data_IF_384016454586
#
_entry.id   IF_384016454586
#
_cell.length_a   1.000
_cell.length_b   1.000
_cell.length_c   1.000
_cell.angle_alpha   90.00
_cell.angle_beta   90.00
_cell.angle_gamma   90.00
#
_symmetry.space_group_name_H-M   'P 1'
#
loop_
_entity.id
_entity.type
_entity.pdbx_description
1 polymer ?
#
# COMPACT_ATOMS: atom_id res chain seq x y z
N UNK A 1 69.70 48.37 -19.71
CA UNK A 1 69.05 47.72 -20.13
C UNK A 1 68.51 46.41 -19.21
N UNK A 2 67.78 46.13 -18.73
CA UNK A 2 67.51 45.19 -18.28
C UNK A 2 66.22 45.12 -17.07
N UNK A 3 64.81 44.27 -17.87
CA UNK A 3 63.33 44.36 -17.38
C UNK A 3 63.19 43.26 -15.86
N UNK A 4 62.89 43.51 -15.34
CA UNK A 4 62.70 42.54 -14.13
C UNK A 4 61.19 42.46 -13.35
N UNK A 5 60.01 42.40 -14.14
CA UNK A 5 58.60 42.46 -13.66
C UNK A 5 58.47 40.94 -13.21
N UNK A 6 57.98 40.70 -11.37
CA UNK A 6 57.37 39.56 -11.49
C UNK A 6 57.64 39.62 -9.38
N UNK A 7 56.35 39.56 -8.69
CA UNK A 7 55.44 38.65 -8.78
C UNK A 7 54.39 39.25 -8.32
N UNK A 8 53.25 38.84 -8.82
CA UNK A 8 52.17 38.93 -8.13
C UNK A 8 51.87 38.11 -7.33
N UNK A 9 52.23 37.95 -5.83
CA UNK A 9 51.39 37.15 -4.92
C UNK A 9 49.88 37.22 -4.20
N UNK A 10 49.01 36.69 -5.45
CA UNK A 10 47.63 35.93 -5.49
C UNK A 10 47.38 34.62 -4.08
N UNK A 11 47.54 35.12 -3.12
CA UNK A 11 46.94 34.16 -2.30
C UNK A 11 45.84 33.14 -2.70
N UNK A 12 45.56 32.06 -2.68
CA UNK A 12 44.99 31.28 -2.92
C UNK A 12 43.95 31.46 -1.83
N UNK A 13 42.53 31.37 -2.13
CA UNK A 13 41.16 31.35 -1.28
C UNK A 13 41.18 29.66 -0.87
N UNK A 14 40.92 29.78 0.12
CA UNK A 14 40.43 27.94 0.70
C UNK A 14 39.26 27.92 -0.81
N UNK A 15 39.10 26.82 -1.33
CA UNK A 15 37.80 26.48 -1.76
C UNK A 15 37.11 26.07 -0.73
N UNK A 16 35.91 26.07 -1.27
CA UNK A 16 34.63 26.09 -0.22
C UNK A 16 34.52 24.65 -0.41
N UNK A 17 34.71 23.74 0.93
CA UNK A 17 34.23 22.33 1.39
C UNK A 17 32.76 22.48 0.86
N UNK A 18 32.72 21.44 0.48
CA UNK A 18 31.62 20.77 -0.14
C UNK A 18 30.26 20.81 1.28
N UNK A 19 29.27 21.43 1.33
CA UNK A 19 28.39 21.00 2.45
C UNK A 19 27.64 19.86 2.26
N UNK A 20 28.39 18.68 2.86
CA UNK A 20 28.00 17.63 2.61
C UNK A 20 26.66 17.47 3.96
N UNK A 21 25.55 18.20 3.31
CA UNK A 21 24.28 18.23 3.65
C UNK A 21 23.93 16.80 4.80
N UNK A 22 23.14 16.22 5.83
CA UNK A 22 23.04 14.86 6.00
C UNK A 22 22.56 13.94 5.48
N UNK A 23 24.08 13.33 5.34
CA UNK A 23 24.33 11.94 4.66
C UNK A 23 23.01 10.95 5.19
N UNK A 24 21.98 10.99 4.48
CA UNK A 24 20.81 9.48 4.28
C UNK A 24 22.00 8.89 4.91
N UNK A 25 22.39 8.30 6.28
CA UNK A 25 22.95 7.20 6.47
C UNK A 25 21.74 6.01 5.89
N UNK A 26 23.24 5.46 4.96
CA UNK A 26 22.71 3.88 4.57
C UNK A 26 22.30 2.22 5.21
N UNK A 27 23.14 2.88 6.23
CA UNK A 27 23.31 1.75 7.47
C UNK A 27 22.02 1.63 8.40
N UNK A 28 21.24 2.37 8.20
CA UNK A 28 19.95 2.56 9.44
C UNK A 28 18.47 2.08 8.36
N UNK A 29 18.84 0.76 7.76
CA UNK A 29 17.26 0.38 6.76
C UNK A 29 16.05 0.04 8.19
N UNK A 30 16.48 0.16 9.18
CA UNK A 30 15.38 -0.30 10.11
C UNK A 30 14.68 1.31 11.21
N UNK A 31 15.17 2.58 10.69
CA UNK A 31 14.23 4.26 11.10
C UNK A 31 13.51 4.18 10.41
N UNK A 32 12.74 4.12 9.01
CA UNK A 32 12.11 3.97 8.23
C UNK A 32 10.45 3.07 8.27
N UNK A 33 11.21 1.82 8.54
CA UNK A 33 9.86 0.77 9.30
C UNK A 33 9.55 0.72 10.16
N UNK A 34 10.17 1.68 11.48
CA UNK A 34 9.31 2.01 12.77
C UNK A 34 9.07 3.23 12.73
N UNK A 35 9.14 4.55 11.85
CA UNK A 35 7.79 5.49 11.54
C UNK A 35 6.83 5.02 10.56
N UNK A 36 6.98 4.11 9.51
CA UNK A 36 5.92 3.52 8.74
C UNK A 36 5.04 2.76 9.64
N UNK A 37 5.67 2.26 10.40
CA UNK A 37 4.48 1.50 10.99
C UNK A 37 3.01 2.02 11.79
N UNK A 38 2.59 2.93 12.63
CA UNK A 38 2.05 3.62 13.20
C UNK A 38 1.30 4.11 11.82
N UNK A 39 1.62 4.55 10.28
CA UNK A 39 0.67 5.33 9.73
C UNK A 39 0.30 4.27 8.99
N UNK A 40 0.82 2.67 8.67
CA UNK A 40 0.41 1.43 8.24
C UNK A 40 -0.26 1.16 9.22
N UNK A 41 -0.53 1.21 10.56
CA UNK A 41 -1.83 0.84 10.80
C UNK A 41 -3.23 1.60 10.90
N UNK A 42 -2.95 2.92 10.68
CA UNK A 42 -3.92 4.00 10.35
C UNK A 42 -4.51 3.81 8.96
N UNK A 43 -3.65 3.88 7.92
CA UNK A 43 -4.08 3.55 6.46
C UNK A 43 -5.19 2.27 6.62
N UNK A 44 -4.63 1.21 7.68
CA UNK A 44 -5.25 -0.71 7.74
C UNK A 44 -6.85 -0.32 8.42
N UNK A 45 -6.91 0.48 9.48
CA UNK A 45 -8.08 0.97 9.72
C UNK A 45 -8.72 1.88 9.08
N UNK A 46 -8.49 2.77 8.14
CA UNK A 46 -8.95 3.44 7.22
C UNK A 46 -9.76 2.45 6.68
N UNK A 47 -8.70 1.44 5.77
CA UNK A 47 -9.30 0.82 4.54
C UNK A 47 -10.10 -0.45 5.43
N UNK A 48 -10.27 -0.73 6.61
CA UNK A 48 -11.09 -1.91 7.36
C UNK A 48 -12.40 -0.97 7.81
N UNK A 49 -12.23 0.10 7.72
CA UNK A 49 -13.90 0.68 8.34
C UNK A 49 -14.63 1.29 6.84
N UNK A 50 -13.60 1.42 5.77
CA UNK A 50 -14.39 1.94 4.57
C UNK A 50 -15.10 0.70 3.87
N UNK A 51 -14.10 -0.76 4.39
CA UNK A 51 -14.58 -1.42 3.59
C UNK A 51 -15.82 -2.53 4.18
N UNK A 52 -15.77 -1.97 5.78
CA UNK A 52 -17.32 -2.07 6.48
C UNK A 52 -18.53 -1.35 6.28
N UNK A 53 -18.07 -0.40 6.11
CA UNK A 53 -19.08 0.88 5.43
C UNK A 53 -19.67 0.57 4.50
N UNK A 54 -19.03 0.29 3.45
CA UNK A 54 -19.23 -0.32 2.17
C UNK A 54 -20.65 -1.10 1.69
N UNK A 55 -19.85 -2.55 2.74
CA UNK A 55 -20.60 -3.80 3.13
C UNK A 55 -21.99 -3.68 3.08
N UNK A 56 -21.96 -2.56 4.74
CA UNK A 56 -23.52 -2.79 5.42
C UNK A 56 -23.89 -1.74 4.69
N UNK A 57 -23.62 -1.09 3.96
CA UNK A 57 -25.12 -0.20 2.53
C UNK A 57 -25.67 -1.01 1.58
N UNK A 58 -24.71 -2.03 0.98
CA UNK A 58 -24.75 -3.25 0.34
C UNK A 58 -25.76 -4.14 0.83
N UNK A 59 -25.42 -4.49 2.26
CA UNK A 59 -26.50 -5.36 3.25
C UNK A 59 -27.65 -4.92 3.64
N UNK A 60 -27.87 -3.68 3.75
CA UNK A 60 -28.89 -2.64 4.34
C UNK A 60 -29.67 -2.24 2.52
N UNK A 61 -29.08 -2.33 1.70
CA UNK A 61 -30.09 -1.84 0.33
C UNK A 61 -30.29 -3.27 -0.09
N UNK A 62 -29.76 -4.58 0.10
CA UNK A 62 -29.86 -6.10 -0.51
C UNK A 62 -31.58 -6.34 0.64
N UNK A 63 -31.04 -6.03 1.71
CA UNK A 63 -31.97 -7.20 2.50
C UNK A 63 -33.60 -7.05 2.70
N UNK A 64 -34.49 -5.59 2.58
CA UNK A 64 -35.37 -5.73 2.39
C UNK A 64 -35.78 -5.90 0.76
N UNK A 65 -35.02 -6.38 -0.03
CA UNK A 65 -35.47 -6.84 -1.14
C UNK A 65 -35.25 -8.13 -1.47
N UNK A 66 -35.16 -8.91 -0.69
CA UNK A 66 -34.72 -10.24 -0.95
C UNK A 66 -36.35 -11.27 -1.35
N UNK A 67 -36.35 -12.11 -1.86
CA UNK A 67 -37.20 -12.84 -2.49
C UNK A 67 -38.56 -11.69 -3.32
N UNK A 68 -38.17 -10.14 -4.00
CA UNK A 68 -38.53 -10.28 -4.90
C UNK A 68 -38.81 -11.24 -6.22
N UNK A 69 -39.44 -11.26 -6.94
CA UNK A 69 -39.22 -11.80 -8.09
C UNK A 69 -38.58 -11.64 -9.39
N UNK A 70 -37.52 -12.03 -9.35
CA UNK A 70 -36.99 -11.90 -10.86
C UNK A 70 -36.05 -10.31 -11.15
N UNK A 71 -35.53 -9.71 -9.96
CA UNK A 71 -34.36 -9.46 -9.53
C UNK A 71 -33.25 -10.34 -9.10
N UNK A 72 -32.19 -10.45 -9.66
CA UNK A 72 -30.64 -11.18 -8.81
C UNK A 72 -29.94 -10.15 -8.11
N UNK A 73 -30.49 -9.12 -8.23
CA UNK A 73 -29.00 -7.60 -7.70
C UNK A 73 -29.31 -8.11 -5.74
N UNK A 74 -30.00 -8.48 -5.33
CA UNK A 74 -30.55 -8.18 -3.96
C UNK A 74 -29.16 -9.09 -3.70
N UNK A 75 -29.14 -10.74 -4.33
CA UNK A 75 -28.74 -12.12 -3.96
C UNK A 75 -26.89 -11.43 -4.02
N UNK A 76 -26.50 -10.82 -5.01
CA UNK A 76 -25.31 -10.66 -5.86
C UNK A 76 -24.37 -9.31 -4.54
N UNK A 77 -25.72 -8.65 -4.49
CA UNK A 77 -25.19 -7.41 -3.38
C UNK A 77 -24.79 -8.40 -1.64
N UNK A 78 -25.66 -9.01 -1.47
CA UNK A 78 -25.69 -9.79 -0.46
C UNK A 78 -24.26 -10.43 -0.10
N UNK A 79 -24.24 -11.31 -1.41
CA UNK A 79 -22.71 -12.16 -1.35
C UNK A 79 -21.89 -11.52 -0.87
N UNK A 80 -21.74 -10.19 -2.13
CA UNK A 80 -20.24 -9.54 -2.43
C UNK A 80 -19.89 -8.71 -1.09
N UNK A 81 -21.67 -8.38 0.14
CA UNK A 81 -21.21 -7.51 0.94
C UNK A 81 -20.60 -8.39 1.92
N UNK A 82 -20.79 -9.96 1.62
CA UNK A 82 -20.71 -11.23 2.87
C UNK A 82 -18.96 -11.00 2.82
N UNK A 83 -18.68 -11.04 0.94
CA UNK A 83 -16.99 -11.05 1.25
C UNK A 83 -16.41 -10.10 1.43
N UNK A 84 -16.88 -8.48 1.21
CA UNK A 84 -16.22 -7.42 1.57
C UNK A 84 -15.58 -7.61 3.24
N UNK A 85 -16.85 -8.18 4.16
CA UNK A 85 -16.54 -8.61 5.18
C UNK A 85 -15.58 -9.17 5.30
N UNK A 86 -15.61 -10.75 5.05
CA UNK A 86 -14.57 -11.32 4.80
C UNK A 86 -12.92 -10.69 4.54
N UNK A 87 -13.05 -10.34 3.62
CA UNK A 87 -11.81 -9.48 3.21
C UNK A 87 -11.43 -8.21 4.53
N UNK A 88 -12.35 -7.81 4.83
CA UNK A 88 -11.94 -6.78 5.98
C UNK A 88 -11.36 -7.59 7.48
N UNK A 89 -11.98 -8.65 7.90
CA UNK A 89 -11.28 -9.70 8.95
C UNK A 89 -10.21 -10.32 8.29
N UNK A 90 -10.57 -10.36 7.35
CA UNK A 90 -8.54 -11.12 6.72
C UNK A 90 -7.80 -10.34 7.20
N UNK A 91 -7.84 -8.93 6.74
CA UNK A 91 -7.01 -7.54 6.72
C UNK A 91 -6.58 -7.54 7.99
N UNK A 92 -7.51 -7.07 9.02
CA UNK A 92 -6.97 -7.24 10.43
C UNK A 92 -6.02 -8.32 11.15
N UNK A 93 -6.36 -9.81 10.34
CA UNK A 93 -5.72 -11.04 11.05
C UNK A 93 -4.57 -11.36 10.47
N UNK A 94 -4.21 -11.14 9.18
CA UNK A 94 -3.38 -11.83 8.44
C UNK A 94 -1.80 -10.14 8.66
N UNK A 95 -0.93 -11.13 8.81
CA UNK A 95 0.51 -10.57 8.95
C UNK A 95 0.52 -9.96 7.62
N UNK A 96 0.42 -8.54 7.36
CA UNK A 96 0.81 -7.68 5.83
C UNK A 96 0.89 -8.84 3.98
N UNK A 97 -0.37 -9.36 3.74
CA UNK A 97 -0.25 -9.63 2.70
C UNK A 97 -1.21 -8.62 1.45
N UNK A 98 0.35 -8.69 0.51
CA UNK A 98 0.20 -7.76 -0.80
C UNK A 98 -1.36 -7.81 -1.52
N UNK A 99 -1.40 -9.29 -1.43
CA UNK A 99 -2.22 -10.03 -2.25
C UNK A 99 -3.53 -9.74 -1.82
N UNK A 100 -4.03 -9.45 -0.76
CA UNK A 100 -4.90 -9.63 0.35
C UNK A 100 -5.57 -7.94 0.08
N UNK A 101 -4.42 -7.13 0.08
CA UNK A 101 -4.57 -5.44 -0.27
C UNK A 101 -5.21 -5.12 -1.90
N UNK A 102 -4.59 -5.72 -2.83
CA UNK A 102 -5.25 -6.08 -3.98
C UNK A 102 -6.17 -6.31 -4.50
N UNK A 103 -7.27 -7.60 -3.37
CA UNK A 103 -8.69 -8.06 -3.26
C UNK A 103 -9.04 -7.13 -2.78
N UNK A 104 -8.69 -6.69 -1.73
CA UNK A 104 -9.80 -5.39 -1.13
C UNK A 104 -9.95 -4.16 -2.53
N UNK A 105 -8.95 -4.13 -3.23
CA UNK A 105 -9.05 -2.54 -3.69
C UNK A 105 -10.10 -3.21 -4.38
N UNK A 106 -9.46 -4.42 -5.50
CA UNK A 106 -10.41 -5.06 -6.46
C UNK A 106 -12.02 -4.82 -6.32
N UNK A 107 -11.86 -5.52 -4.94
CA UNK A 107 -13.79 -5.99 -4.55
C UNK A 107 -14.29 -4.56 -4.85
N UNK A 108 -13.60 -3.01 -4.38
CA UNK A 108 -14.34 -2.15 -4.43
C UNK A 108 -14.26 -1.45 -5.14
N UNK A 109 -13.22 -1.73 -5.99
CA UNK A 109 -13.24 -0.92 -7.56
C UNK A 109 -14.37 -1.80 -8.56
N UNK A 110 -14.78 -3.38 -8.19
CA UNK A 110 -15.73 -4.02 -8.42
C UNK A 110 -17.03 -2.95 -8.60
N UNK A 111 -17.32 -2.93 -7.58
CA UNK A 111 -18.32 -2.27 -7.18
C UNK A 111 -18.83 -1.02 -7.79
N UNK A 112 -17.59 0.04 -7.81
CA UNK A 112 -17.36 1.34 -8.39
C UNK A 112 -17.90 1.07 -10.21
N UNK A 113 -16.83 -0.04 -10.48
CA UNK A 113 -17.50 -0.20 -12.12
C UNK A 113 -18.88 -0.82 -12.63
N UNK A 114 -19.12 -1.23 -11.59
CA UNK A 114 -20.42 -2.21 -11.90
C UNK A 114 -21.44 -1.07 -11.61
N UNK A 115 -21.30 -0.07 -10.55
CA UNK A 115 -22.18 0.69 -10.43
C UNK A 115 -22.50 1.92 -11.64
N UNK A 116 -21.35 2.22 -12.18
CA UNK A 116 -21.17 3.36 -13.26
C UNK A 116 -21.65 2.46 -14.33
N UNK A 117 -21.03 1.47 -15.01
CA UNK A 117 -21.47 0.20 -16.11
C UNK A 117 -22.91 0.23 -16.02
N UNK A 118 -23.44 0.03 -14.86
CA UNK A 118 -24.92 -0.31 -14.74
C UNK A 118 -25.98 1.46 -15.16
N UNK A 119 -25.23 2.20 -14.40
CA UNK A 119 -25.86 3.33 -14.45
C UNK A 119 -25.72 4.72 -16.02
N UNK A 120 -24.47 4.44 -16.28
CA UNK A 120 -24.00 4.95 -17.65
C UNK A 120 -24.23 6.48 -17.21
N UNK A 121 -24.23 7.03 -17.88
CA UNK A 121 -24.54 8.54 -18.27
C UNK A 121 -25.11 9.00 -16.36
N UNK A 122 -25.94 8.64 -16.14
CA UNK A 122 -26.80 8.65 -15.27
C UNK A 122 -26.35 8.36 -13.61
N UNK A 123 -24.91 7.53 -13.84
CA UNK A 123 -24.08 7.64 -12.52
C UNK A 123 -24.60 8.68 -11.07
N UNK A 124 -23.94 9.81 -11.94
CA UNK A 124 -23.95 11.07 -11.03
C UNK A 124 -25.12 11.53 -10.80
N UNK A 125 -26.41 11.24 -11.61
CA UNK A 125 -27.43 12.03 -11.14
C UNK A 125 -28.03 10.99 -10.18
N UNK A 126 -27.87 9.46 -10.43
CA UNK A 126 -28.53 8.47 -9.63
C UNK A 126 -27.77 8.22 -8.19
N UNK A 127 -26.67 8.95 -8.17
CA UNK A 127 -25.83 9.02 -6.06
C UNK A 127 -25.98 10.06 -5.77
N UNK A 128 -26.83 11.66 -6.54
CA UNK A 128 -27.12 12.62 -5.73
C UNK A 128 -28.58 12.13 -5.27
N UNK A 129 -29.22 11.45 -5.95
CA UNK A 129 -31.29 11.06 -5.54
C UNK A 129 -30.72 10.02 -5.08
N UNK A 130 -29.60 9.31 -4.34
CA UNK A 130 -29.70 8.22 -3.25
C UNK A 130 -28.72 8.69 -2.07
N UNK A 131 -29.37 8.91 -0.56
CA UNK A 131 -28.10 8.87 0.39
C UNK A 131 -27.47 7.97 0.44
N UNK A 132 -27.80 6.99 0.40
CA UNK A 132 -27.16 5.59 0.19
C UNK A 132 -25.89 5.47 -0.50
N UNK A 133 -26.22 5.63 -2.00
CA UNK A 133 -25.50 5.75 -2.73
C UNK A 133 -24.03 6.41 -2.30
N UNK A 134 -24.43 7.94 -2.07
CA UNK A 134 -23.20 8.44 -1.43
C UNK A 134 -22.51 8.51 -0.30
N UNK A 135 -23.09 7.21 0.33
CA UNK A 135 -22.60 6.55 1.31
C UNK A 135 -21.24 5.64 1.09
N UNK A 136 -22.09 4.65 -0.21
CA UNK A 136 -21.36 3.85 -0.31
C UNK A 136 -20.53 3.95 -1.67
N UNK A 137 -20.56 5.03 -2.32
CA UNK A 137 -19.22 5.23 -3.29
C UNK A 137 -18.11 5.77 -2.47
N UNK A 138 -18.39 7.01 -1.72
CA UNK A 138 -17.54 7.45 -1.01
C UNK A 138 -17.07 6.67 -0.18
N UNK A 139 -17.63 5.76 0.41
CA UNK A 139 -16.47 4.72 1.50
C UNK A 139 -15.96 4.16 0.29
N UNK A 140 -16.32 3.25 -0.65
CA UNK A 140 -15.62 2.75 -1.67
C UNK A 140 -14.18 3.54 -2.30
N UNK A 141 -14.78 4.62 -2.78
CA UNK A 141 -13.08 5.34 -3.00
C UNK A 141 -12.56 5.61 -1.96
N UNK A 142 -12.66 5.87 -1.06
CA UNK A 142 -11.79 5.78 0.34
C UNK A 142 -11.20 4.62 0.49
N UNK A 143 -11.70 3.39 0.49
CA UNK A 143 -11.05 2.24 0.47
C UNK A 143 -10.50 1.57 -0.63
N UNK A 144 -10.60 1.92 -1.70
CA UNK A 144 -9.71 1.78 -3.16
C UNK A 144 -8.48 2.35 -2.43
N UNK A 145 -8.69 3.57 -2.43
CA UNK A 145 -7.03 4.43 -2.24
C UNK A 145 -6.52 4.21 -1.09
N UNK A 146 -6.95 3.26 0.49
CA UNK A 146 -6.52 2.94 1.55
C UNK A 146 -5.78 1.51 1.03
N UNK A 147 -6.24 0.42 0.31
CA UNK A 147 -5.81 -0.49 -0.11
C UNK A 147 -4.70 -0.39 -0.78
N UNK A 148 -4.81 0.26 -1.87
CA UNK A 148 -4.18 0.80 -2.80
C UNK A 148 -2.21 1.34 -1.91
N UNK A 149 -2.59 2.33 -1.15
CA UNK A 149 -1.25 2.60 -0.46
C UNK A 149 -0.63 1.61 0.31
N UNK A 150 -1.74 0.94 1.09
CA UNK A 150 -0.85 -0.60 1.55
C UNK A 150 -0.40 -1.35 0.31
N UNK A 151 -0.73 -1.54 -0.49
CA UNK A 151 -0.09 -2.30 -1.79
C UNK A 151 1.23 -1.72 -1.62
N UNK A 152 1.22 -0.21 -1.90
CA UNK A 152 2.44 0.61 -2.26
C UNK A 152 3.80 -0.02 -0.96
N UNK A 153 2.74 0.10 0.16
CA UNK A 153 3.85 0.37 1.22
C UNK A 153 4.19 -1.50 1.51
N UNK A 154 3.25 -2.25 1.06
CA UNK A 154 3.69 -3.58 1.57
C UNK A 154 4.83 -3.67 0.74
N UNK A 155 6.58 -4.16 1.02
CA UNK A 155 7.65 -4.63 0.58
C UNK A 155 7.06 -5.80 -0.60
N UNK A 156 8.11 -5.75 -2.15
CA UNK A 156 7.55 -6.72 -2.78
C UNK A 156 7.89 -8.32 -2.22
N UNK A 157 7.20 -9.09 -2.16
CA UNK A 157 7.50 -10.28 -1.49
C UNK A 157 8.38 -11.00 -2.68
N UNK A 158 9.74 -11.41 -1.74
CA UNK A 158 10.00 -13.16 -1.73
C UNK A 158 11.47 -13.24 -2.86
N UNK A 159 11.67 -12.87 -3.82
CA UNK A 159 12.84 -13.23 -4.24
C UNK A 159 14.24 -12.99 -4.26
N UNK A 160 14.23 -11.49 -3.76
CA UNK A 160 15.35 -10.98 -3.33
C UNK A 160 15.96 -11.31 -1.47
N UNK A 161 15.21 -11.63 -0.76
CA UNK A 161 15.56 -12.34 0.22
C UNK A 161 16.32 -13.34 0.76
N UNK A 162 15.66 -14.26 -0.16
CA UNK A 162 16.01 -15.69 -0.74
C UNK A 162 17.78 -15.49 -0.84
N UNK A 163 18.09 -14.71 -2.11
CA UNK A 163 19.66 -14.69 -2.34
C UNK A 163 20.52 -13.97 -0.95
N UNK A 164 19.80 -13.39 -0.52
CA UNK A 164 20.68 -12.58 0.65
C UNK A 164 21.28 -13.47 2.17
N UNK A 165 19.88 -14.56 1.80
CA UNK A 165 20.65 -15.55 3.30
C UNK A 165 21.01 -16.79 2.91
N UNK A 166 21.12 -17.04 1.69
CA UNK A 166 22.18 -18.07 1.13
C UNK A 166 23.80 -17.81 1.13
N UNK A 167 23.93 -16.32 1.20
CA UNK A 167 25.50 -15.65 0.55
C UNK A 167 25.47 -16.07 2.03
N UNK A 168 25.60 -15.84 3.17
CA UNK A 168 26.19 -15.38 4.25
C UNK A 168 26.12 -17.14 5.20
N UNK A 169 25.52 -18.13 4.62
CA UNK A 169 26.31 -19.40 5.27
C UNK A 169 26.62 -20.92 4.89
N UNK A 170 27.86 -19.77 3.96
CA UNK A 170 28.55 -21.03 3.06
C UNK A 170 29.94 -19.76 3.56
N UNK A 171 30.64 -20.11 4.67
CA UNK A 171 32.02 -19.22 4.63
C UNK A 171 32.68 -19.45 6.20
N UNK A 172 31.38 -20.71 6.52
CA UNK A 172 32.25 -21.59 8.03
C UNK A 172 32.17 -23.10 7.95
N UNK A 173 33.05 -23.34 7.13
CA UNK A 173 33.69 -24.88 7.60
C UNK A 173 34.95 -24.64 8.18
N UNK A 174 34.95 -25.13 9.35
CA UNK A 174 36.49 -25.04 10.09
C UNK A 174 37.18 -26.71 9.04
N UNK A 175 38.56 -25.66 9.27
CA UNK A 175 39.74 -26.47 8.42
C UNK A 175 40.27 -27.53 8.80
N UNK A 176 40.01 -28.89 8.38
CA UNK A 176 40.49 -29.88 8.39
C UNK A 176 41.71 -30.11 8.95
N UNK A 177 41.73 -30.18 10.51
CA UNK A 177 42.48 -30.93 11.24
C UNK A 177 43.60 -32.11 10.72
N UNK A 178 44.51 -32.05 9.81
CA UNK A 178 45.28 -32.94 9.19
C UNK A 178 46.25 -33.04 9.96
N UNK A 179 46.32 -34.45 10.97
CA UNK A 179 47.61 -35.13 11.81
C UNK A 179 48.49 -35.43 10.54
N UNK A 180 49.84 -35.02 11.36
CA UNK A 180 51.08 -35.81 10.57
C UNK A 180 51.23 -36.91 10.87
N UNK A 181 51.83 -37.73 10.18
CA UNK A 181 52.43 -39.13 11.02
C UNK A 181 54.04 -38.67 10.87
#
# INVERSE_FOLDING_TARGET
>A
MSASTSEGETGSAPEPEPDDGPSADPSNPGGYDARDAPRKRVVRAVAVQAAMLSAAVHLLWAWPRLGGQGDPRPYVFLLGGAFTVAVAVATLRAPEYRRLYALGAGTLAAFLLGYVGWHGAAAGSAIAGDPLAIVAKGAELVGVAAFLALYRLAPPTGVVLERRGGSTAESDEPAEERADP
#
